data_IF_974050868611
#
_entry.id   IF_974050868611
#
_cell.length_a   1.000
_cell.length_b   1.000
_cell.length_c   1.000
_cell.angle_alpha   90.00
_cell.angle_beta   90.00
_cell.angle_gamma   90.00
#
_symmetry.space_group_name_H-M   'P 1'
#
loop_
_entity.id
_entity.type
_entity.pdbx_description
1 polymer ?
#
# COMPACT_ATOMS: atom_id res chain seq x y z
N UNK A 1 8.03 -19.51 -3.77
CA UNK A 1 9.52 -19.19 -3.86
C UNK A 1 10.09 -20.28 -5.02
N UNK A 2 10.65 -20.08 -6.17
CA UNK A 2 11.69 -20.95 -6.90
C UNK A 2 12.78 -20.24 -7.34
N UNK A 3 13.66 -21.42 -7.04
CA UNK A 3 14.85 -20.76 -6.82
C UNK A 3 15.70 -21.62 -8.60
N UNK A 4 15.71 -20.14 -9.20
CA UNK A 4 16.62 -20.41 -10.72
C UNK A 4 17.44 -20.82 -10.62
N UNK A 5 18.87 -20.43 -9.85
CA UNK A 5 19.72 -20.79 -9.53
C UNK A 5 20.15 -20.90 -7.78
N UNK A 6 21.52 -21.50 -7.55
CA UNK A 6 22.19 -21.33 -5.90
C UNK A 6 22.16 -20.20 -5.14
N UNK A 7 21.69 -19.11 -6.00
CA UNK A 7 22.08 -18.03 -5.87
C UNK A 7 21.04 -16.92 -6.19
N UNK A 8 19.88 -17.45 -7.20
CA UNK A 8 19.06 -16.71 -7.53
C UNK A 8 17.77 -17.22 -7.14
N UNK A 9 16.93 -16.51 -6.58
CA UNK A 9 15.60 -16.61 -6.22
C UNK A 9 14.33 -15.86 -6.55
N UNK A 10 13.23 -16.57 -6.87
CA UNK A 10 12.19 -15.87 -7.52
C UNK A 10 11.17 -16.08 -6.73
N UNK A 11 10.23 -14.87 -5.74
CA UNK A 11 9.08 -15.52 -5.34
C UNK A 11 7.99 -14.78 -5.73
N UNK A 12 6.63 -14.91 -6.03
CA UNK A 12 5.46 -14.67 -6.51
C UNK A 12 4.38 -14.64 -5.18
N UNK A 13 3.69 -13.83 -4.42
CA UNK A 13 3.15 -13.78 -3.59
C UNK A 13 1.60 -12.73 -3.79
N UNK A 14 0.49 -13.29 -3.09
CA UNK A 14 -0.94 -12.46 -3.50
C UNK A 14 -1.01 -12.52 -1.82
N UNK A 15 -1.56 -11.15 -1.61
CA UNK A 15 -2.73 -10.53 -0.38
C UNK A 15 -4.24 -9.97 -0.40
N UNK A 16 -4.74 -10.13 0.59
CA UNK A 16 -5.83 -9.42 0.30
C UNK A 16 -6.69 -9.63 1.59
N UNK A 17 -7.45 -8.42 1.46
CA UNK A 17 -8.08 -7.94 2.76
C UNK A 17 -9.45 -7.22 2.63
N UNK A 18 -10.58 -7.72 3.80
CA UNK A 18 -11.47 -6.84 3.59
C UNK A 18 -11.70 -5.82 4.26
N UNK A 19 -11.59 -4.73 3.83
CA UNK A 19 -11.73 -3.38 4.37
C UNK A 19 -13.66 -2.80 4.82
N UNK A 20 -14.12 -2.51 5.96
CA UNK A 20 -15.07 -1.91 5.88
C UNK A 20 -15.09 -0.56 6.49
N UNK A 21 -16.02 0.45 5.26
CA UNK A 21 -16.15 1.42 5.84
C UNK A 21 -17.56 2.24 6.29
N UNK A 22 -17.35 2.77 7.32
CA UNK A 22 -19.04 3.62 7.89
C UNK A 22 -18.60 4.65 8.02
N UNK A 23 -19.70 5.95 7.49
CA UNK A 23 -19.71 6.70 8.04
C UNK A 23 -21.23 7.10 9.04
N UNK A 24 -20.95 7.76 9.78
CA UNK A 24 -22.28 8.19 11.19
C UNK A 24 -22.39 9.78 10.69
N UNK A 25 -23.34 10.19 10.36
CA UNK A 25 -24.07 11.19 10.63
C UNK A 25 -24.50 12.15 11.83
N UNK A 26 -24.72 11.37 12.99
CA UNK A 26 -25.22 11.34 14.30
C UNK A 26 -24.29 12.40 14.72
N UNK A 27 -24.51 13.46 14.96
CA UNK A 27 -23.79 14.66 15.59
C UNK A 27 -23.24 15.52 14.65
N UNK A 28 -23.01 15.19 13.63
CA UNK A 28 -22.55 16.07 12.66
C UNK A 28 -23.35 17.47 12.72
N UNK A 29 -22.88 19.00 12.86
CA UNK A 29 -23.51 20.53 12.56
C UNK A 29 -23.27 20.84 11.50
N UNK A 30 -24.59 21.48 10.47
CA UNK A 30 -24.45 21.76 9.24
C UNK A 30 -24.82 23.21 9.59
N UNK A 31 -24.33 23.87 8.41
CA UNK A 31 -24.44 25.55 7.75
C UNK A 31 -25.81 25.69 8.25
N UNK A 32 -26.64 25.17 7.90
CA UNK A 32 -28.52 25.00 7.29
C UNK A 32 -28.83 24.77 8.33
N UNK A 33 -28.12 24.49 9.56
CA UNK A 33 -28.67 24.61 11.21
C UNK A 33 -28.63 25.36 11.94
N UNK A 34 -27.79 26.53 11.18
CA UNK A 34 -27.39 28.19 12.22
C UNK A 34 -27.60 29.33 11.58
N UNK A 35 -28.61 29.66 12.30
CA UNK A 35 -30.05 30.67 11.87
C UNK A 35 -29.55 32.03 11.93
N UNK A 36 -27.76 32.04 12.57
CA UNK A 36 -27.52 33.77 12.53
C UNK A 36 -27.54 33.74 13.68
N UNK A 37 -28.24 33.55 14.77
CA UNK A 37 -28.72 33.47 16.22
C UNK A 37 -28.13 32.38 17.21
N UNK A 38 -27.80 31.03 16.56
CA UNK A 38 -27.05 30.08 16.77
C UNK A 38 -27.10 29.16 16.60
N UNK A 39 -26.83 27.64 17.21
CA UNK A 39 -27.25 26.32 16.20
C UNK A 39 -28.36 25.89 16.74
N UNK A 40 -29.45 25.72 15.87
CA UNK A 40 -30.82 25.30 16.03
C UNK A 40 -30.94 23.82 15.53
N UNK A 41 -31.07 22.66 16.25
CA UNK A 41 -31.34 21.41 15.91
C UNK A 41 -32.61 20.82 15.36
N UNK A 42 -33.71 22.30 14.91
CA UNK A 42 -34.64 22.11 14.82
C UNK A 42 -34.99 21.71 13.09
N UNK A 43 -34.02 22.67 12.71
CA UNK A 43 -33.49 22.61 11.41
C UNK A 43 -33.18 21.43 10.59
N UNK A 44 -33.82 21.36 9.60
CA UNK A 44 -33.49 20.03 9.09
C UNK A 44 -31.99 20.44 8.00
N UNK A 45 -31.26 19.17 7.76
CA UNK A 45 -30.10 19.55 7.50
C UNK A 45 -29.81 19.99 5.95
N UNK A 46 -31.01 19.77 5.40
CA UNK A 46 -31.08 19.67 3.78
C UNK A 46 -30.08 18.92 2.80
N UNK A 47 -29.41 18.14 3.60
CA UNK A 47 -28.15 17.09 2.86
C UNK A 47 -28.94 16.13 3.01
N UNK A 48 -28.95 15.03 1.91
CA UNK A 48 -29.50 13.30 1.94
C UNK A 48 -28.18 12.52 2.08
N UNK A 49 -27.80 12.62 3.48
CA UNK A 49 -27.09 11.54 3.42
C UNK A 49 -28.22 10.15 4.18
N UNK A 50 -27.14 9.43 3.18
CA UNK A 50 -27.41 7.70 2.82
C UNK A 50 -27.04 7.40 4.32
N UNK A 51 -26.86 6.88 5.49
CA UNK A 51 -25.93 5.97 6.46
C UNK A 51 -25.12 4.41 5.43
N UNK A 52 -24.13 5.19 4.93
CA UNK A 52 -23.33 4.08 3.91
C UNK A 52 -21.91 3.69 4.23
N UNK A 53 -23.01 2.44 4.78
CA UNK A 53 -22.26 1.24 5.04
C UNK A 53 -21.49 0.55 3.75
N UNK A 54 -19.98 0.64 3.29
CA UNK A 54 -20.01 -0.31 2.20
C UNK A 54 -18.78 -0.85 3.05
N UNK A 55 -18.73 -2.63 2.43
CA UNK A 55 -17.33 -3.00 2.57
C UNK A 55 -16.79 -3.37 1.34
N UNK A 56 -15.53 -2.80 1.15
CA UNK A 56 -14.73 -3.89 -0.27
C UNK A 56 -14.06 -5.12 0.06
N UNK A 57 -13.58 -5.91 -0.58
CA UNK A 57 -12.35 -6.84 -0.69
C UNK A 57 -11.30 -6.54 -1.83
N UNK A 58 -10.46 -5.55 -0.90
CA UNK A 58 -9.48 -5.10 -1.65
C UNK A 58 -8.28 -6.66 -1.87
N UNK A 59 -7.69 -7.02 -3.34
CA UNK A 59 -6.91 -8.03 -3.70
C UNK A 59 -5.16 -7.70 -4.14
N UNK A 60 -3.67 -7.91 -3.86
CA UNK A 60 -2.74 -7.09 -4.39
C UNK A 60 -1.95 -8.58 -4.88
N UNK A 61 -0.85 -7.99 -5.76
CA UNK A 61 -0.20 -9.32 -6.13
C UNK A 61 0.94 -8.78 -6.06
N UNK A 62 2.02 -9.56 -5.73
CA UNK A 62 3.60 -9.18 -5.87
C UNK A 62 4.75 -10.33 -6.54
N UNK A 63 5.29 -9.59 -7.07
CA UNK A 63 6.74 -10.09 -7.43
C UNK A 63 8.02 -10.01 -6.96
N UNK A 64 8.69 -10.84 -6.22
CA UNK A 64 10.27 -10.36 -5.40
C UNK A 64 10.80 -11.32 -6.14
N UNK A 65 12.43 -10.73 -6.24
CA UNK A 65 13.06 -11.21 -6.77
C UNK A 65 14.31 -11.16 -5.99
N UNK A 66 15.35 -12.06 -5.70
CA UNK A 66 16.25 -11.79 -4.75
C UNK A 66 17.73 -12.88 -4.99
N UNK A 67 18.58 -12.10 -4.66
CA UNK A 67 20.18 -12.61 -5.02
C UNK A 67 20.80 -12.73 -3.96
N UNK A 68 21.53 -13.89 -3.68
CA UNK A 68 22.44 -13.81 -2.59
C UNK A 68 23.75 -14.39 -2.79
N UNK A 69 24.84 -14.35 -3.06
CA UNK A 69 25.91 -14.80 -2.65
C UNK A 69 26.75 -14.44 -1.76
N UNK A 70 27.27 -15.56 -1.03
CA UNK A 70 27.87 -15.77 0.35
C UNK A 70 29.40 -15.23 0.54
N UNK A 71 29.61 -15.25 1.40
CA UNK A 71 31.49 -14.81 1.95
C UNK A 71 32.31 -15.60 1.08
N UNK A 72 32.78 -15.45 0.76
CA UNK A 72 34.17 -16.37 -0.20
C UNK A 72 35.10 -16.97 0.94
N UNK A 73 35.02 -16.38 2.12
CA UNK A 73 35.45 -16.63 3.64
C UNK A 73 34.75 -16.27 4.42
N UNK A 74 34.56 -17.01 6.03
CA UNK A 74 34.11 -16.50 6.96
C UNK A 74 34.64 -14.89 7.49
N UNK A 75 35.85 -14.78 6.98
CA UNK A 75 36.96 -13.73 7.40
C UNK A 75 37.08 -12.81 6.07
N UNK A 76 36.15 -12.53 5.04
CA UNK A 76 36.38 -11.65 3.88
C UNK A 76 35.80 -10.74 3.87
N UNK A 77 34.77 -10.85 4.18
CA UNK A 77 33.37 -9.97 4.80
C UNK A 77 32.75 -9.49 3.20
N UNK A 78 32.85 -9.98 2.35
CA UNK A 78 32.26 -9.54 0.86
C UNK A 78 31.21 -10.37 0.60
N UNK A 79 29.98 -10.02 1.28
CA UNK A 79 28.64 -10.63 1.22
C UNK A 79 28.10 -9.39 0.08
N UNK A 80 27.40 -9.98 -1.13
CA UNK A 80 26.24 -9.79 -1.86
C UNK A 80 25.07 -10.43 -1.81
N UNK A 81 24.08 -9.27 -1.39
CA UNK A 81 22.59 -9.59 -1.12
C UNK A 81 22.31 -8.24 -2.25
N UNK A 82 21.25 -8.75 -3.37
CA UNK A 82 20.58 -7.51 -3.71
C UNK A 82 19.27 -8.25 -4.08
N UNK A 83 18.17 -7.12 -3.95
CA UNK A 83 16.63 -7.74 -3.85
C UNK A 83 16.10 -6.70 -5.00
N UNK A 84 14.79 -7.50 -6.07
CA UNK A 84 13.69 -6.11 -6.76
C UNK A 84 12.47 -6.42 -6.56
N UNK A 85 12.08 -5.57 -6.71
CA UNK A 85 10.35 -6.34 -6.37
C UNK A 85 9.36 -5.43 -7.43
N UNK A 86 8.10 -5.80 -7.44
CA UNK A 86 7.05 -5.29 -7.83
C UNK A 86 6.04 -5.63 -7.37
N UNK A 87 4.78 -4.69 -6.85
CA UNK A 87 3.45 -5.51 -5.91
C UNK A 87 2.72 -4.47 -7.08
N UNK A 88 1.27 -4.66 -7.47
CA UNK A 88 0.53 -4.42 -7.74
C UNK A 88 -0.54 -4.39 -6.53
N UNK A 89 -1.20 -3.47 -6.22
CA UNK A 89 -2.18 -3.33 -4.73
C UNK A 89 -3.81 -2.82 -6.17
N UNK A 90 -4.79 -2.83 -4.98
CA UNK A 90 -6.22 -2.64 -5.49
C UNK A 90 -6.46 -3.16 -6.31
N UNK A 91 -6.57 -4.77 -7.00
CA UNK A 91 -6.60 -5.32 -8.24
C UNK A 91 -8.26 -5.20 -8.80
N UNK A 92 -8.86 -5.15 -7.77
CA UNK A 92 -10.55 -5.63 -7.48
C UNK A 92 -11.03 -3.91 -7.92
N UNK A 93 -9.93 -2.66 -8.01
CA UNK A 93 -11.14 -1.34 -8.18
C UNK A 93 -12.11 -1.03 -7.05
N UNK A 94 -12.55 -1.35 -5.88
CA UNK A 94 -13.34 -1.06 -5.31
C UNK A 94 -14.14 0.01 -5.34
N UNK A 95 -15.21 0.11 -5.91
CA UNK A 95 -16.11 1.66 -5.74
C UNK A 95 -16.39 1.87 -4.13
N UNK A 96 -15.61 2.98 -4.08
CA UNK A 96 -16.34 4.10 -2.40
C UNK A 96 -16.99 5.01 -2.46
N UNK A 97 -18.60 4.13 -2.65
CA UNK A 97 -19.51 5.28 -3.17
C UNK A 97 -20.38 5.89 -1.55
N UNK A 98 -19.38 7.14 -1.11
CA UNK A 98 -20.26 7.71 0.17
C UNK A 98 -21.21 8.79 -0.79
N UNK A 99 -21.05 9.50 -1.34
CA UNK A 99 -21.97 10.19 -2.45
C UNK A 99 -22.46 9.64 -3.67
N UNK A 100 -23.56 9.97 -4.48
CA UNK A 100 -23.67 9.84 -5.73
C UNK A 100 -22.64 9.78 -6.94
N UNK A 101 -21.39 10.14 -6.90
CA UNK A 101 -20.55 10.53 -7.60
C UNK A 101 -19.57 8.85 -7.64
N UNK A 102 -19.35 7.69 -8.37
CA UNK A 102 -18.73 6.44 -8.37
C UNK A 102 -17.63 7.13 -8.41
N UNK A 103 -16.37 7.53 -7.24
CA UNK A 103 -15.13 7.04 -7.34
C UNK A 103 -14.63 5.68 -7.22
N UNK A 104 -14.03 5.36 -7.84
CA UNK A 104 -13.24 3.82 -7.94
C UNK A 104 -11.96 3.64 -7.27
N UNK A 105 -11.45 3.33 -6.47
CA UNK A 105 -9.81 3.59 -5.95
C UNK A 105 -9.64 2.69 -6.50
N UNK A 106 -7.90 3.93 -7.03
CA UNK A 106 -6.93 3.60 -7.88
C UNK A 106 -6.17 2.58 -8.16
N UNK A 107 -5.82 2.06 -9.08
CA UNK A 107 -4.57 0.90 -8.99
C UNK A 107 -3.37 1.04 -8.41
N UNK A 108 -2.49 1.33 -7.26
CA UNK A 108 -1.55 0.99 -7.51
C UNK A 108 -0.63 0.46 -7.43
N UNK A 109 0.73 0.97 -8.38
CA UNK A 109 2.05 -0.02 -8.54
C UNK A 109 2.74 0.06 -8.02
N UNK A 110 3.51 -0.48 -6.99
CA UNK A 110 5.07 -0.17 -6.24
C UNK A 110 6.16 -0.74 -7.30
N UNK A 111 7.43 -0.25 -7.26
CA UNK A 111 8.90 -1.01 -7.63
C UNK A 111 9.22 -0.59 -6.41
N UNK A 112 10.01 -1.67 -6.02
CA UNK A 112 11.32 -0.91 -5.18
C UNK A 112 12.54 -2.22 -5.76
N UNK A 113 13.64 -2.03 -5.16
CA UNK A 113 14.79 -2.64 -4.92
C UNK A 113 16.17 -2.15 -4.23
N UNK A 114 16.82 -3.17 -3.99
CA UNK A 114 17.94 -3.03 -2.83
C UNK A 114 18.81 -3.85 -3.31
N UNK A 115 20.28 -3.37 -2.67
CA UNK A 115 21.58 -4.29 -2.53
C UNK A 115 22.28 -4.10 -1.31
N UNK A 116 22.89 -4.83 -0.86
CA UNK A 116 23.90 -4.84 -0.05
C UNK A 116 25.25 -5.51 -0.70
N UNK A 117 26.36 -4.92 -0.17
CA UNK A 117 27.53 -4.65 -0.22
C UNK A 117 28.72 -4.63 0.12
N UNK A 118 29.23 -5.90 1.17
CA UNK A 118 30.34 -5.74 1.88
C UNK A 118 31.71 -5.49 0.89
N UNK A 119 32.53 -4.25 2.07
CA UNK A 119 33.48 -4.44 1.66
C UNK A 119 34.69 -4.81 2.14
N UNK A 120 35.24 -5.79 0.93
CA UNK A 120 36.41 -7.11 1.61
C UNK A 120 37.26 -6.33 2.83
N UNK A 121 37.65 -7.70 3.67
CA UNK A 121 38.86 -7.45 4.80
C UNK A 121 38.31 -5.80 5.58
N UNK A 122 37.28 -5.63 5.26
CA UNK A 122 36.41 -4.08 6.29
C UNK A 122 35.56 -5.16 6.89
N UNK A 123 34.71 -4.13 8.09
CA UNK A 123 33.67 -3.98 8.77
C UNK A 123 32.35 -3.44 8.42
N UNK A 124 32.32 -2.76 6.97
CA UNK A 124 31.14 -1.90 6.43
C UNK A 124 30.92 -2.55 5.12
N UNK A 125 29.96 -2.24 5.37
CA UNK A 125 28.60 -2.91 4.58
C UNK A 125 27.95 -1.41 3.61
N UNK A 126 27.93 -1.33 1.93
CA UNK A 126 27.47 -0.38 1.30
C UNK A 126 25.74 -0.83 0.96
N UNK A 127 24.50 0.09 1.40
CA UNK A 127 23.54 -0.36 1.36
C UNK A 127 22.28 0.55 0.19
N UNK A 128 22.52 0.53 -0.80
CA UNK A 128 21.89 1.38 -1.21
C UNK A 128 20.34 0.96 -1.79
N UNK A 129 18.96 1.66 -1.39
CA UNK A 129 17.98 1.44 -1.92
C UNK A 129 17.29 2.05 -2.11
N UNK A 130 16.26 1.90 -2.90
CA UNK A 130 14.70 2.84 -3.94
C UNK A 130 13.63 2.37 -3.43
N UNK A 131 12.49 2.74 -3.41
CA UNK A 131 10.98 2.73 -3.47
C UNK A 131 10.86 3.85 -4.49
N UNK A 132 9.49 3.28 -5.72
CA UNK A 132 8.92 4.05 -6.34
C UNK A 132 7.21 3.77 -6.49
N UNK A 133 6.37 4.33 -6.06
CA UNK A 133 4.96 4.29 -5.91
C UNK A 133 4.03 5.20 -6.95
N UNK A 134 3.02 4.44 -7.74
CA UNK A 134 2.67 4.83 -8.74
C UNK A 134 1.24 4.89 -8.50
N UNK A 135 0.18 5.59 -7.95
CA UNK A 135 -1.22 5.12 -8.06
C UNK A 135 -2.01 6.73 -8.71
N UNK A 136 -3.09 5.66 -9.80
CA UNK A 136 -3.42 6.77 -9.79
C UNK A 136 -3.90 6.96 -11.67
N UNK A 137 -4.27 7.16 -12.47
CA UNK A 137 -4.42 8.07 -14.02
C UNK A 137 -5.66 8.28 -13.49
#
# INVERSE_FOLDING_TARGET
>A
MISLDKSNTLSAGISGGYNQRSCTTAGLKWDSQYDGTGYNSSLGTNESFTDARFGYADFNAGIQWSYGQGERYITAKDEIKMNAGVSFHHFNRPEQVFYASGERLNSRITAHGGCIFGISNTNVFVAPSFIYHRQGT
#
